data_IF_045569664489
#
_entry.id   IF_045569664489
#
_cell.length_a   1.000
_cell.length_b   1.000
_cell.length_c   1.000
_cell.angle_alpha   90.00
_cell.angle_beta   90.00
_cell.angle_gamma   90.00
#
_symmetry.space_group_name_H-M   'P 1'
#
loop_
_entity.id
_entity.type
_entity.pdbx_description
1 polymer ?
#
# COMPACT_ATOMS: atom_id res chain seq x y z
N UNK A 1 22.05 4.02 -33.67
CA UNK A 1 21.45 3.50 -32.46
C UNK A 1 20.52 3.58 -31.84
N UNK A 2 19.45 2.87 -32.30
CA UNK A 2 17.91 3.58 -31.45
C UNK A 2 17.80 2.96 -30.22
N UNK A 3 17.44 3.72 -29.21
CA UNK A 3 17.77 3.06 -27.78
C UNK A 3 16.40 2.03 -27.90
N UNK A 4 16.93 0.84 -27.49
CA UNK A 4 16.06 -0.19 -26.99
C UNK A 4 15.95 -0.27 -26.00
N UNK A 5 15.65 0.57 -25.05
CA UNK A 5 15.53 0.53 -23.54
C UNK A 5 13.81 0.98 -23.09
N UNK A 6 13.25 1.49 -23.41
CA UNK A 6 11.81 1.31 -23.17
C UNK A 6 11.12 0.24 -22.83
N UNK A 7 11.04 -0.62 -23.55
CA UNK A 7 10.26 -1.97 -23.58
C UNK A 7 11.33 -2.61 -22.12
N UNK A 8 12.07 -2.72 -21.51
CA UNK A 8 13.07 -3.00 -20.76
C UNK A 8 12.12 -2.81 -19.49
N UNK A 9 11.37 -1.49 -19.42
CA UNK A 9 10.91 -0.80 -18.38
C UNK A 9 9.67 -0.55 -17.87
N UNK A 10 8.58 -0.83 -18.54
CA UNK A 10 7.40 -0.94 -18.55
C UNK A 10 6.55 -1.94 -18.07
N UNK A 11 7.02 -2.84 -19.06
CA UNK A 11 6.73 -4.59 -18.85
C UNK A 11 7.75 -5.71 -18.63
N UNK A 12 9.10 -4.60 -17.85
CA UNK A 12 10.24 -5.52 -17.94
C UNK A 12 10.06 -5.78 -16.31
N UNK A 13 11.28 -6.82 -16.12
CA UNK A 13 11.80 -7.16 -14.80
C UNK A 13 11.88 -6.67 -13.80
N UNK A 14 12.06 -5.35 -13.87
CA UNK A 14 12.58 -4.12 -12.45
C UNK A 14 11.02 -3.70 -11.93
N UNK A 15 9.88 -3.50 -12.77
CA UNK A 15 8.58 -3.52 -12.93
C UNK A 15 8.23 -4.45 -11.99
N UNK A 16 7.99 -5.54 -12.26
CA UNK A 16 7.78 -7.05 -11.47
C UNK A 16 8.51 -7.43 -10.68
N UNK A 17 9.55 -7.23 -10.52
CA UNK A 17 10.42 -7.17 -9.27
C UNK A 17 10.44 -6.35 -8.02
N UNK A 18 9.60 -4.98 -8.62
CA UNK A 18 9.34 -4.09 -7.77
C UNK A 18 7.91 -4.02 -6.61
N UNK A 19 7.22 -4.86 -7.68
CA UNK A 19 5.58 -5.70 -6.81
C UNK A 19 5.74 -6.81 -6.48
N UNK A 20 6.79 -7.67 -6.84
CA UNK A 20 7.05 -8.64 -5.83
C UNK A 20 7.99 -8.17 -4.41
N UNK A 21 8.85 -7.16 -4.27
CA UNK A 21 9.23 -6.25 -3.32
C UNK A 21 8.15 -5.57 -2.78
N UNK A 22 7.23 -5.04 -2.77
CA UNK A 22 5.83 -4.17 -2.41
C UNK A 22 5.20 -5.43 -1.35
N UNK A 23 4.61 -6.27 -2.11
CA UNK A 23 3.98 -7.35 -1.38
C UNK A 23 4.56 -8.19 -0.17
N UNK A 24 6.12 -8.29 -0.39
CA UNK A 24 6.99 -8.63 0.52
C UNK A 24 7.03 -8.23 1.66
N UNK A 25 7.33 -6.67 1.33
CA UNK A 25 7.46 -5.59 2.06
C UNK A 25 5.89 -5.75 3.26
N UNK A 26 4.91 -5.34 2.77
CA UNK A 26 4.09 -5.39 3.81
C UNK A 26 3.08 -6.10 4.54
N UNK A 27 3.92 -7.72 3.99
CA UNK A 27 3.61 -9.32 4.53
C UNK A 27 4.43 -8.84 5.53
N UNK A 28 5.58 -8.41 5.42
CA UNK A 28 6.60 -8.56 7.06
C UNK A 28 6.22 -7.60 7.47
N UNK A 29 6.09 -6.63 7.16
CA UNK A 29 5.79 -5.68 7.88
C UNK A 29 4.49 -5.91 9.55
N UNK A 30 3.25 -6.55 8.35
CA UNK A 30 2.57 -7.31 9.04
C UNK A 30 2.64 -7.89 10.24
N UNK A 31 3.61 -9.16 9.70
CA UNK A 31 4.00 -9.98 10.65
C UNK A 31 4.99 -9.92 11.80
N UNK A 32 5.94 -8.56 10.96
CA UNK A 32 6.76 -8.18 12.79
C UNK A 32 5.76 -7.52 13.12
N UNK A 33 4.67 -6.65 12.66
CA UNK A 33 3.82 -5.83 14.11
C UNK A 33 2.98 -6.19 14.55
N UNK A 34 2.78 -7.67 14.23
CA UNK A 34 1.43 -9.01 15.20
C UNK A 34 2.88 -9.54 16.33
N UNK A 35 3.76 -9.77 15.61
CA UNK A 35 5.11 -10.34 16.65
C UNK A 35 5.35 -9.50 17.81
N UNK A 36 5.76 -8.17 17.50
CA UNK A 36 6.10 -6.62 18.28
C UNK A 36 5.13 -6.95 19.41
N UNK A 37 3.44 -6.88 18.83
CA UNK A 37 2.51 -6.64 19.97
C UNK A 37 2.17 -8.42 20.68
N UNK A 38 2.07 -9.29 20.05
CA UNK A 38 2.27 -10.76 20.80
C UNK A 38 3.46 -10.51 22.00
N UNK A 39 4.69 -9.98 21.72
CA UNK A 39 5.48 -10.05 22.91
C UNK A 39 5.13 -8.98 23.94
N UNK A 40 4.45 -7.98 23.41
CA UNK A 40 4.42 -6.87 24.75
C UNK A 40 2.74 -7.10 25.52
N UNK A 41 2.04 -8.33 24.98
CA UNK A 41 1.37 -8.60 25.48
C UNK A 41 1.14 -9.95 26.62
N UNK A 42 2.14 -10.63 26.04
CA UNK A 42 3.04 -11.62 27.13
C UNK A 42 3.76 -11.04 28.11
N UNK A 43 4.26 -9.96 27.65
CA UNK A 43 4.69 -9.41 29.19
C UNK A 43 3.66 -8.84 30.35
N UNK A 44 3.15 -8.14 29.76
CA UNK A 44 1.80 -7.93 30.35
C UNK A 44 1.15 -8.41 31.03
N UNK A 45 0.74 -9.65 30.82
CA UNK A 45 -0.08 -10.70 31.75
C UNK A 45 0.87 -11.36 32.45
N UNK A 46 1.90 -11.85 32.32
CA UNK A 46 3.05 -12.13 33.29
C UNK A 46 2.75 -11.22 34.70
N UNK A 47 2.98 -9.69 34.50
CA UNK A 47 3.12 -9.16 35.65
C UNK A 47 1.50 -8.86 36.48
N UNK A 48 0.54 -9.70 36.05
CA UNK A 48 -0.42 -9.59 37.00
C UNK A 48 -0.87 -10.93 37.67
N UNK A 49 -0.05 -11.84 37.23
CA UNK A 49 -0.05 -13.32 37.83
C UNK A 49 1.12 -14.04 38.67
N UNK A 50 2.46 -12.95 39.05
CA UNK A 50 3.49 -13.24 39.47
C UNK A 50 3.90 -12.21 40.74
N UNK A 51 3.87 -12.76 41.60
CA UNK A 51 4.48 -11.98 42.97
C UNK A 51 5.98 -12.18 42.61
N UNK A 52 6.94 -11.56 42.06
CA UNK A 52 8.37 -11.90 41.69
C UNK A 52 9.39 -10.84 41.56
N UNK A 53 10.66 -10.93 42.07
CA UNK A 53 12.22 -10.70 42.12
C UNK A 53 12.39 -8.88 40.85
N UNK A 54 12.70 -8.03 41.50
CA UNK A 54 13.22 -6.48 40.87
C UNK A 54 13.46 -6.77 40.02
N UNK A 55 14.32 -7.74 39.73
CA UNK A 55 15.94 -7.76 38.60
C UNK A 55 14.89 -8.26 37.76
N UNK A 56 13.79 -9.42 37.61
CA UNK A 56 13.72 -10.38 36.05
C UNK A 56 12.28 -9.14 35.76
N UNK A 57 11.65 -7.93 36.67
CA UNK A 57 11.09 -7.09 36.25
C UNK A 57 11.70 -5.82 35.77
N UNK A 58 13.05 -5.29 35.82
CA UNK A 58 13.54 -4.66 35.31
C UNK A 58 13.91 -4.74 33.54
N UNK A 59 14.36 -6.28 33.28
CA UNK A 59 14.82 -6.87 32.42
C UNK A 59 13.34 -7.35 31.36
N UNK A 60 12.51 -7.81 31.82
CA UNK A 60 11.01 -7.64 31.37
C UNK A 60 10.79 -5.99 30.68
N UNK A 61 10.71 -5.09 31.61
CA UNK A 61 10.38 -3.64 31.10
C UNK A 61 11.61 -3.63 30.50
N UNK A 62 12.42 -3.68 30.35
CA UNK A 62 13.62 -3.17 29.08
C UNK A 62 12.90 -3.54 27.99
N UNK A 63 12.59 -4.73 27.89
CA UNK A 63 12.22 -5.69 26.64
C UNK A 63 10.83 -5.03 25.84
N UNK A 64 9.98 -4.67 26.72
CA UNK A 64 9.10 -3.92 26.46
C UNK A 64 8.77 -2.76 26.10
N UNK A 65 9.76 -1.65 26.67
CA UNK A 65 10.41 -0.87 26.16
C UNK A 65 11.10 -0.28 24.81
N UNK A 66 11.75 -1.51 24.64
CA UNK A 66 12.07 -1.79 23.02
C UNK A 66 11.61 -2.38 22.20
N UNK A 67 10.29 -3.32 22.22
CA UNK A 67 9.48 -3.28 21.60
C UNK A 67 8.57 -2.20 21.37
N UNK A 68 7.67 -1.52 22.06
CA UNK A 68 7.55 -0.32 21.63
C UNK A 68 8.02 0.60 20.74
N UNK A 69 9.26 0.71 21.50
CA UNK A 69 10.33 2.02 20.45
C UNK A 69 10.23 1.51 18.90
N UNK A 70 10.83 0.29 19.01
CA UNK A 70 10.57 -0.65 17.43
C UNK A 70 9.35 -0.73 16.25
N UNK A 71 7.95 -0.62 17.53
CA UNK A 71 6.47 -0.85 17.00
C UNK A 71 6.76 0.69 16.50
N UNK A 72 7.32 1.89 16.71
CA UNK A 72 6.94 3.46 16.49
C UNK A 72 7.77 3.05 15.13
N UNK A 73 8.87 2.99 15.06
CA UNK A 73 9.80 2.92 14.27
C UNK A 73 8.94 1.64 13.26
N UNK A 74 8.94 0.89 13.33
CA UNK A 74 8.11 0.06 12.36
C UNK A 74 6.80 1.05 11.60
N UNK A 75 6.14 1.19 12.66
CA UNK A 75 4.72 2.49 11.99
C UNK A 75 5.27 3.60 11.39
N UNK A 76 6.30 3.99 11.52
CA UNK A 76 7.23 5.45 10.86
C UNK A 76 7.54 5.08 9.24
N UNK A 77 8.38 4.10 9.46
CA UNK A 77 8.84 3.68 8.31
C UNK A 77 7.73 3.43 7.54
N UNK A 78 6.51 2.69 7.62
CA UNK A 78 5.32 1.91 6.92
C UNK A 78 4.57 3.65 6.28
N UNK A 79 4.60 4.33 7.19
CA UNK A 79 4.12 5.80 6.52
C UNK A 79 5.10 6.14 5.35
N UNK A 80 6.40 6.40 5.31
CA UNK A 80 7.13 6.79 4.41
C UNK A 80 7.29 5.62 2.74
N UNK A 81 7.61 4.34 3.30
CA UNK A 81 6.65 3.46 2.42
C UNK A 81 5.53 3.47 1.65
N UNK A 82 3.95 3.38 2.24
CA UNK A 82 3.26 3.98 1.88
C UNK A 82 3.12 4.82 1.16
N UNK A 83 3.52 5.90 0.91
CA UNK A 83 4.27 7.30 0.26
C UNK A 83 4.34 6.82 -1.25
N UNK A 84 6.29 6.16 -0.75
CA UNK A 84 7.03 5.74 -1.96
C UNK A 84 5.81 4.88 -3.19
N UNK A 85 4.91 3.65 -2.45
CA UNK A 85 4.34 2.96 -2.99
C UNK A 85 3.29 3.50 -3.67
N UNK A 86 2.59 4.82 -3.33
CA UNK A 86 1.43 5.61 -4.14
C UNK A 86 2.28 6.36 -5.10
N UNK A 87 3.45 7.29 -4.86
CA UNK A 87 4.37 7.67 -5.81
C UNK A 87 4.44 7.14 -7.26
N UNK A 88 4.84 5.78 -6.93
CA UNK A 88 5.37 4.42 -8.09
C UNK A 88 4.31 4.20 -8.32
N UNK A 89 3.10 3.88 -8.04
CA UNK A 89 2.03 3.14 -8.35
C UNK A 89 1.39 4.38 -9.09
N UNK A 90 0.98 5.64 -8.76
CA UNK A 90 0.17 6.87 -9.54
C UNK A 90 1.61 7.00 -11.11
N UNK A 91 2.70 6.82 -10.82
CA UNK A 91 3.67 7.01 -11.98
C UNK A 91 3.97 5.84 -13.69
N UNK A 92 3.52 4.47 -12.66
CA UNK A 92 3.69 3.41 -13.20
C UNK A 92 2.01 3.16 -14.41
N UNK A 93 1.35 3.53 -13.63
CA UNK A 93 -0.23 2.90 -13.80
C UNK A 93 -0.44 4.44 -14.92
N UNK A 94 0.08 5.82 -14.60
CA UNK A 94 -0.48 6.41 -15.43
C UNK A 94 0.65 6.37 -16.95
N UNK A 95 1.52 6.27 -17.02
CA UNK A 95 2.73 5.71 -17.96
C UNK A 95 1.98 4.15 -18.90
N UNK A 96 1.35 3.25 -17.90
CA UNK A 96 0.60 2.38 -18.75
C UNK A 96 -0.56 2.68 -19.22
N UNK A 97 -1.27 3.93 -18.59
CA UNK A 97 -2.74 4.38 -19.40
C UNK A 97 -2.41 4.78 -20.79
N UNK A 98 -1.16 5.81 -20.85
CA UNK A 98 -0.80 6.35 -21.48
C UNK A 98 -0.31 5.60 -22.79
N UNK A 99 0.24 4.10 -22.48
CA UNK A 99 0.66 3.04 -23.09
C UNK A 99 -0.58 2.56 -23.83
N UNK A 100 -1.59 2.28 -22.98
CA UNK A 100 -2.95 1.39 -23.56
C UNK A 100 -3.75 2.26 -24.00
N UNK A 101 -4.05 3.79 -24.25
CA UNK A 101 -4.42 4.51 -24.70
C UNK A 101 -4.17 5.10 -26.48
N UNK A 102 -3.18 4.80 -26.57
CA UNK A 102 -2.39 4.73 -27.79
C UNK A 102 -1.97 3.56 -28.34
N UNK A 103 -1.50 4.14 -29.95
CA UNK A 103 -1.33 2.54 -30.85
C UNK A 103 -0.22 1.67 -30.58
N UNK A 104 -0.18 1.28 -29.31
CA UNK A 104 0.46 0.63 -28.42
C UNK A 104 2.56 1.05 -29.07
N UNK A 105 3.18 2.08 -29.33
CA UNK A 105 3.88 2.02 -29.86
C UNK A 105 5.31 1.95 -28.46
N UNK A 106 4.78 2.78 -27.30
CA UNK A 106 4.99 2.99 -26.21
C UNK A 106 5.87 1.51 -25.79
N UNK A 107 4.88 0.22 -26.20
CA UNK A 107 5.23 -0.77 -25.69
C UNK A 107 6.41 -1.28 -26.32
N UNK A 108 6.72 -0.75 -27.51
CA UNK A 108 8.02 -1.56 -27.96
C UNK A 108 8.28 -2.92 -28.92
N UNK A 109 6.66 -3.69 -28.56
CA UNK A 109 6.74 -5.17 -28.72
C UNK A 109 6.58 -5.38 -30.29
N UNK A 110 7.66 -6.51 -30.40
CA UNK A 110 7.88 -6.52 -31.70
C UNK A 110 6.94 -7.64 -32.23
N UNK A 111 6.13 -8.50 -31.52
CA UNK A 111 5.50 -9.57 -31.84
C UNK A 111 3.21 -8.72 -31.42
N UNK A 112 2.67 -9.84 -31.73
CA UNK A 112 1.19 -9.47 -31.10
C UNK A 112 1.54 -10.46 -29.48
N UNK A 113 1.88 -11.62 -29.64
CA UNK A 113 1.69 -12.38 -27.79
C UNK A 113 2.52 -11.59 -27.23
N UNK A 114 4.22 -10.61 -27.57
CA UNK A 114 4.63 -10.01 -26.56
C UNK A 114 3.47 -8.90 -25.76
N UNK A 115 2.35 -8.52 -26.85
CA UNK A 115 1.69 -7.23 -26.33
C UNK A 115 0.84 -7.59 -25.89
N UNK A 116 0.52 -8.73 -25.99
CA UNK A 116 -1.00 -9.38 -25.15
C UNK A 116 -0.04 -9.69 -23.37
N UNK A 117 0.74 -10.50 -23.61
CA UNK A 117 1.58 -10.71 -22.51
C UNK A 117 1.95 -9.71 -21.81
N UNK A 118 2.64 -8.29 -22.27
CA UNK A 118 2.43 -6.94 -21.27
C UNK A 118 1.21 -6.29 -21.09
N UNK A 119 0.02 -6.42 -21.73
CA UNK A 119 -1.22 -5.81 -21.25
C UNK A 119 -1.29 -7.13 -19.92
N UNK A 120 -0.94 -8.38 -20.17
CA UNK A 120 -1.63 -9.34 -19.02
C UNK A 120 -0.62 -9.00 -18.01
N UNK A 121 0.39 -8.92 -17.72
CA UNK A 121 1.42 -8.37 -16.49
C UNK A 121 1.25 -7.33 -15.44
N UNK A 122 0.60 -6.13 -16.84
CA UNK A 122 -0.11 -4.59 -16.24
C UNK A 122 -1.28 -4.72 -15.48
N UNK A 123 -2.25 -5.65 -15.78
CA UNK A 123 -3.74 -5.80 -15.43
C UNK A 123 -3.15 -6.65 -13.80
N UNK A 124 -2.40 -7.54 -13.95
CA UNK A 124 -2.15 -7.95 -12.37
C UNK A 124 -0.82 -7.24 -11.35
N UNK A 125 -0.24 -6.66 -11.99
CA UNK A 125 0.22 -5.48 -11.40
C UNK A 125 -0.73 -4.43 -10.91
N UNK A 126 -1.56 -3.85 -11.75
CA UNK A 126 -2.68 -2.57 -11.27
C UNK A 126 -3.76 -3.37 -10.37
N UNK A 127 -3.53 -4.71 -10.17
CA UNK A 127 -4.74 -5.81 -9.38
C UNK A 127 -3.40 -5.70 -8.10
N UNK A 128 -2.59 -6.10 -8.31
CA UNK A 128 -1.94 -6.34 -6.86
C UNK A 128 -1.64 -4.76 -6.13
N UNK A 129 -1.39 -3.88 -6.85
CA UNK A 129 -1.52 -2.28 -6.65
C UNK A 129 -2.57 -2.16 -5.37
N UNK A 130 -3.64 -2.18 -5.96
CA UNK A 130 -4.74 -2.59 -4.87
C UNK A 130 -5.09 -3.11 -4.04
N UNK A 131 -4.45 -4.05 -3.36
CA UNK A 131 -4.13 -5.09 -2.42
C UNK A 131 -2.95 -4.23 -1.41
N UNK A 132 -1.82 -3.91 -2.38
CA UNK A 132 -0.93 -3.70 -1.63
C UNK A 132 -1.09 -2.17 -0.81
N UNK A 133 -2.01 -1.51 -1.55
CA UNK A 133 -2.33 -0.20 -1.33
C UNK A 133 -3.54 0.00 0.07
N UNK A 134 -3.87 -0.81 0.03
CA UNK A 134 -5.32 -1.08 1.02
C UNK A 134 -4.89 -1.81 1.78
N UNK A 135 -3.85 -2.81 1.93
CA UNK A 135 -3.45 -3.37 2.82
C UNK A 135 -2.19 -2.52 4.22
N UNK A 136 -1.34 -1.79 3.54
CA UNK A 136 -0.24 -1.06 3.41
C UNK A 136 -1.46 -0.23 4.66
N UNK A 137 -1.89 0.70 4.04
CA UNK A 137 -3.27 1.96 4.55
C UNK A 137 -4.19 1.33 5.63
N UNK A 138 -4.54 -0.20 5.94
CA UNK A 138 -4.88 -0.94 6.97
C UNK A 138 -4.14 -0.70 8.19
N UNK A 139 -3.05 -1.56 7.91
CA UNK A 139 -2.04 -1.55 9.01
C UNK A 139 -1.76 0.12 9.92
N UNK A 140 -1.77 0.95 8.98
CA UNK A 140 -1.62 1.90 9.04
C UNK A 140 -2.76 2.47 10.33
N UNK A 141 -3.91 1.94 9.71
CA UNK A 141 -5.65 2.91 10.33
C UNK A 141 -5.50 1.68 11.70
N UNK A 142 -4.84 0.48 11.84
CA UNK A 142 -4.88 -0.47 12.92
C UNK A 142 -4.11 0.08 14.18
N UNK A 143 -2.83 0.52 13.22
CA UNK A 143 -1.91 1.33 14.09
C UNK A 143 -2.08 2.79 15.04
N UNK A 144 -3.38 3.20 14.47
CA UNK A 144 -4.42 4.50 14.89
C UNK A 144 -3.43 6.20 14.46
N UNK A 145 -2.43 5.48 13.07
CA UNK A 145 -2.03 6.85 12.79
C UNK A 145 -2.60 6.92 11.34
N UNK A 146 -3.85 7.98 11.48
CA UNK A 146 -4.31 8.34 10.48
C UNK A 146 -3.79 10.10 10.02
N UNK A 147 -3.56 9.78 8.80
CA UNK A 147 -2.99 11.03 8.11
C UNK A 147 -3.95 11.10 6.97
N UNK A 148 -4.23 12.39 6.76
CA UNK A 148 -5.01 13.25 5.38
C UNK A 148 -4.32 12.91 4.38
N UNK A 149 -3.30 13.31 4.44
CA UNK A 149 -2.18 13.33 3.21
C UNK A 149 -1.93 11.71 2.63
N UNK A 150 -1.33 11.11 3.54
CA UNK A 150 -1.29 9.60 2.98
C UNK A 150 -3.07 8.69 2.59
N UNK A 151 -4.27 9.12 2.97
CA UNK A 151 -5.57 8.48 2.89
C UNK A 151 -5.60 9.17 1.27
N UNK A 152 -4.79 10.19 1.48
CA UNK A 152 -5.48 10.73 -0.10
C UNK A 152 -4.74 10.66 -0.99
N UNK A 153 -3.62 10.42 -1.23
CA UNK A 153 -2.66 10.13 -2.06
C UNK A 153 -2.63 8.20 -2.11
N UNK A 154 -3.09 8.00 -1.00
CA UNK A 154 -3.40 6.18 -1.80
C UNK A 154 -4.90 6.16 -2.52
N UNK A 155 -6.04 6.68 -2.28
CA UNK A 155 -6.93 6.90 -3.16
C UNK A 155 -7.00 7.27 -4.57
N UNK A 156 -6.20 8.42 -4.50
CA UNK A 156 -5.77 8.75 -5.73
C UNK A 156 -5.08 7.62 -6.54
N UNK A 157 -3.74 7.11 -5.96
CA UNK A 157 -2.82 6.13 -6.54
C UNK A 157 -4.26 4.36 -6.92
N UNK A 158 -4.76 4.51 -6.41
CA UNK A 158 -6.28 3.46 -6.26
C UNK A 158 -6.44 3.76 -7.02
N UNK A 159 -7.11 4.77 -7.60
CA UNK A 159 -8.44 4.95 -8.52
C UNK A 159 -7.58 4.80 -9.73
N UNK A 160 -6.10 5.50 -10.10
CA UNK A 160 -4.65 4.99 -11.20
C UNK A 160 -4.62 3.87 -11.56
N UNK A 161 -4.64 2.75 -10.66
CA UNK A 161 -4.35 1.22 -10.07
C UNK A 161 -5.86 0.53 -10.91
N UNK A 162 -7.17 0.98 -10.78
CA UNK A 162 -8.33 0.56 -10.60
C UNK A 162 -8.63 0.73 -12.48
N UNK A 163 -8.52 2.20 -12.92
CA UNK A 163 -8.38 2.25 -14.50
C UNK A 163 -7.70 1.27 -15.20
N UNK A 164 -6.43 1.72 -14.35
CA UNK A 164 -5.66 0.83 -15.42
C UNK A 164 -6.02 -0.55 -16.14
N UNK A 165 -6.77 -1.38 -14.95
CA UNK A 165 -6.82 -2.79 -14.41
C UNK A 165 -7.93 -3.26 -15.28
N UNK A 166 -9.31 -2.05 -15.44
CA UNK A 166 -10.52 -2.14 -15.90
C UNK A 166 -9.96 -2.36 -17.80
N UNK A 167 -8.79 -0.93 -18.17
CA UNK A 167 -8.00 -0.83 -19.60
C UNK A 167 -7.58 -2.15 -19.84
N UNK A 168 -6.98 -2.77 -19.15
CA UNK A 168 -6.02 -4.28 -18.95
C UNK A 168 -7.63 -5.48 -19.56
N UNK A 169 -8.64 -5.40 -19.04
CA UNK A 169 -9.59 -6.35 -19.11
C UNK A 169 -10.34 -5.76 -20.50
N UNK A 170 -10.81 -4.68 -20.83
CA UNK A 170 -11.00 -4.11 -21.89
C UNK A 170 -10.40 -5.28 -23.49
N UNK A 171 -10.77 -5.15 -24.54
CA UNK A 171 -9.85 -5.40 -25.85
C UNK A 171 -9.93 -4.15 -26.41
N UNK A 172 -9.17 -3.81 -26.26
CA UNK A 172 -8.33 -2.67 -27.03
C UNK A 172 -8.05 -3.16 -28.45
N UNK A 173 -8.22 -2.51 -29.75
CA UNK A 173 -8.59 -2.83 -31.01
C UNK A 173 -7.05 -1.94 -31.56
N UNK A 174 -6.71 -1.44 -31.18
CA UNK A 174 -5.48 -0.27 -31.79
C UNK A 174 -4.55 -0.60 -31.77
N UNK A 175 -3.88 -1.79 -30.87
CA UNK A 175 -2.73 -1.86 -30.45
C UNK A 175 -2.07 -2.72 -31.03
N UNK A 176 -0.49 -1.96 -32.28
CA UNK A 176 -0.01 -2.86 -33.23
C UNK A 176 1.55 -3.12 -32.60
N UNK A 177 2.39 -3.67 -32.59
CA UNK A 177 3.45 -4.39 -33.09
C UNK A 177 4.31 -3.35 -33.57
N UNK A 178 5.51 -3.14 -32.87
CA UNK A 178 6.79 -2.06 -33.47
C UNK A 178 7.01 -2.71 -34.91
N UNK A 179 6.76 -1.61 -36.27
CA UNK A 179 7.67 -1.96 -37.08
C UNK A 179 9.10 -2.36 -36.70
N UNK A 180 9.53 -3.80 -37.70
CA UNK A 180 10.89 -3.97 -37.85
C UNK A 180 11.65 -3.22 -38.88
N UNK A 181 12.85 -2.32 -38.30
CA UNK A 181 13.39 -1.59 -39.58
C UNK A 181 14.02 -2.83 -40.53
N UNK A 182 13.92 -3.17 -41.96
CA UNK A 182 14.56 -4.07 -42.86
C UNK A 182 14.95 -5.62 -42.56
N UNK A 183 13.85 -6.21 -42.14
CA UNK A 183 13.05 -7.60 -42.22
C UNK A 183 12.99 -8.01 -43.65
N UNK A 184 14.10 -7.89 -44.85
CA UNK A 184 13.76 -8.50 -46.16
C UNK A 184 14.95 -9.47 -45.93
N UNK A 185 14.22 -10.55 -45.05
CA UNK A 185 14.50 -12.13 -45.21
C UNK A 185 14.31 -12.45 -47.04
N UNK A 186 15.47 -12.72 -47.47
CA UNK A 186 14.65 -13.47 -48.77
C UNK A 186 14.08 -14.68 -48.78
N UNK A 187 14.53 -15.45 -47.59
CA UNK A 187 14.03 -16.87 -47.08
C UNK A 187 12.43 -16.88 -46.68
N UNK A 188 12.26 -15.13 -46.70
CA UNK A 188 10.85 -14.96 -46.32
C UNK A 188 9.94 -14.22 -47.08
N UNK A 189 10.31 -13.96 -48.76
CA UNK A 189 9.95 -13.39 -49.76
C UNK A 189 9.98 -11.96 -49.21
N UNK A 190 10.68 -11.21 -48.44
CA UNK A 190 10.80 -10.18 -48.19
C UNK A 190 10.05 -9.51 -47.29
N UNK A 191 9.14 -10.28 -46.74
CA UNK A 191 8.42 -10.32 -45.65
C UNK A 191 8.85 -10.32 -44.14
N UNK A 192 8.47 -9.88 -43.37
CA UNK A 192 8.41 -9.77 -42.03
C UNK A 192 8.43 -11.01 -41.84
N UNK A 193 9.45 -12.11 -40.58
CA UNK A 193 9.24 -13.01 -39.67
C UNK A 193 7.99 -13.79 -39.46
N UNK A 194 7.96 -14.87 -40.02
CA UNK A 194 6.69 -15.66 -39.40
C UNK A 194 6.14 -15.31 -38.10
N UNK A 195 7.00 -15.39 -37.12
CA UNK A 195 7.06 -15.11 -35.38
C UNK A 195 6.11 -13.91 -34.85
N UNK A 196 6.05 -12.76 -36.08
CA UNK A 196 5.26 -11.45 -35.51
C UNK A 196 4.06 -11.88 -35.53
N UNK A 197 3.07 -13.17 -36.48
CA UNK A 197 2.20 -13.62 -36.45
C UNK A 197 1.47 -14.79 -35.77
N UNK A 198 2.68 -15.62 -35.03
CA UNK A 198 2.33 -16.50 -33.87
C UNK A 198 1.65 -15.45 -32.93
N UNK A 199 0.34 -15.95 -32.65
CA UNK A 199 -0.22 -15.19 -31.28
C UNK A 199 -1.30 -16.37 -31.02
N UNK A 200 -1.16 -16.41 -29.38
CA UNK A 200 -1.86 -17.29 -28.66
C UNK A 200 -2.52 -16.09 -28.01
N UNK A 201 -4.08 -16.52 -27.67
CA UNK A 201 -5.22 -15.55 -27.68
C UNK A 201 -4.99 -15.54 -26.21
N UNK A 202 -4.91 -14.37 -25.41
CA UNK A 202 -4.89 -13.87 -24.10
C UNK A 202 -6.54 -14.31 -23.20
N UNK A 203 -6.10 -15.58 -22.65
CA UNK A 203 -7.36 -16.03 -21.48
C UNK A 203 -7.58 -14.98 -20.46
N UNK A 204 -8.24 -13.76 -20.61
CA UNK A 204 -9.23 -13.23 -19.69
C UNK A 204 -9.58 -13.76 -18.48
N UNK A 205 -10.22 -14.53 -18.67
CA UNK A 205 -11.64 -14.72 -18.18
C UNK A 205 -11.38 -15.81 -16.48
N UNK A 206 -10.20 -16.11 -16.44
CA UNK A 206 -9.25 -17.11 -15.54
C UNK A 206 -8.90 -16.02 -14.81
N UNK A 207 -8.27 -14.72 -14.86
CA UNK A 207 -7.62 -13.85 -14.02
C UNK A 207 -8.67 -12.74 -13.46
N UNK A 208 -9.31 -12.47 -14.25
CA UNK A 208 -10.73 -11.50 -13.92
C UNK A 208 -11.40 -12.25 -13.08
N UNK A 209 -11.60 -13.45 -12.90
CA UNK A 209 -12.77 -13.90 -11.88
C UNK A 209 -12.15 -14.08 -10.66
N UNK A 210 -10.62 -14.05 -10.48
CA UNK A 210 -9.67 -14.27 -9.08
C UNK A 210 -9.46 -12.71 -9.00
N UNK A 211 -9.20 -11.76 -9.67
CA UNK A 211 -8.90 -10.62 -9.06
C UNK A 211 -10.58 -9.57 -9.13
N UNK A 212 -11.25 -9.24 -10.01
CA UNK A 212 -12.65 -8.65 -9.52
C UNK A 212 -12.99 -8.73 -7.83
N UNK A 213 -13.15 -10.07 -7.51
CA UNK A 213 -13.20 -10.24 -6.36
C UNK A 213 -12.54 -9.47 -4.77
N UNK A 214 -11.39 -9.65 -4.97
CA UNK A 214 -10.49 -9.36 -4.52
C UNK A 214 -10.00 -7.95 -4.51
N UNK A 215 -10.19 -7.00 -5.76
CA UNK A 215 -10.43 -5.28 -6.13
C UNK A 215 -11.54 -5.19 -5.45
N UNK A 216 -13.10 -5.83 -5.31
CA UNK A 216 -14.27 -5.35 -4.62
C UNK A 216 -14.04 -5.37 -2.87
N UNK A 217 -13.35 -6.42 -2.24
CA UNK A 217 -13.43 -6.49 -1.40
C UNK A 217 -12.21 -5.30 -0.72
N UNK A 218 -11.13 -5.02 -1.46
CA UNK A 218 -10.10 -4.11 -1.10
C UNK A 218 -11.03 -2.72 -1.35
N UNK A 219 -11.33 -2.36 -2.40
CA UNK A 219 -12.35 -1.04 -2.44
C UNK A 219 -13.19 -1.00 -1.40
N UNK A 220 -14.52 -1.86 -0.99
CA UNK A 220 -15.14 -1.62 0.34
C UNK A 220 -14.14 -1.70 1.60
N UNK A 221 -13.05 -1.86 1.98
CA UNK A 221 -12.74 -1.82 2.69
C UNK A 221 -12.03 -0.67 2.92
N UNK A 222 -11.59 0.54 1.69
CA UNK A 222 -10.56 1.69 1.47
C UNK A 222 -12.30 2.70 1.75
N UNK A 223 -13.26 2.43 1.09
CA UNK A 223 -14.26 3.19 1.25
C UNK A 223 -14.39 3.44 2.76
N UNK A 224 -14.33 1.79 3.65
CA UNK A 224 -14.91 1.87 4.90
C UNK A 224 -13.64 2.62 6.03
N UNK A 225 -13.07 2.64 5.39
CA UNK A 225 -11.31 3.13 6.07
C UNK A 225 -11.83 4.72 5.89
N UNK A 226 -11.92 4.97 5.05
CA UNK A 226 -11.95 7.01 4.28
C UNK A 226 -13.28 7.32 5.27
N UNK A 227 -14.37 7.02 5.18
CA UNK A 227 -15.27 6.78 5.60
C UNK A 227 -15.01 7.22 6.79
N UNK A 228 -14.45 6.11 7.55
CA UNK A 228 -14.20 6.17 9.58
C UNK A 228 -13.47 7.56 9.85
N UNK A 229 -12.17 8.25 8.32
CA UNK A 229 -11.88 9.39 8.83
C UNK A 229 -12.70 11.00 8.74
N UNK A 230 -13.45 10.52 8.04
CA UNK A 230 -14.43 11.98 7.63
C UNK A 230 -15.13 11.64 8.73
N UNK A 231 -15.94 11.01 9.24
CA UNK A 231 -16.61 11.31 10.10
C UNK A 231 -16.12 11.63 11.38
N UNK A 232 -15.15 11.55 11.72
CA UNK A 232 -14.27 12.76 12.79
C UNK A 232 -14.21 14.06 13.11
N UNK A 233 -14.48 14.62 11.70
CA UNK A 233 -14.55 16.33 11.61
C UNK A 233 -15.69 16.41 11.48
N UNK A 234 -16.70 15.75 11.23
CA UNK A 234 -18.05 15.95 10.30
C UNK A 234 -19.06 15.96 12.27
N UNK A 235 -18.39 15.18 12.81
CA UNK A 235 -19.18 14.94 14.41
C UNK A 235 -18.46 16.06 15.10
N UNK A 236 -17.17 17.00 15.20
CA UNK A 236 -16.71 17.96 15.57
C UNK A 236 -17.91 18.68 15.50
N UNK A 237 -17.77 19.08 13.76
CA UNK A 237 -18.49 20.41 13.65
C UNK A 237 -20.27 20.19 13.71
N UNK A 238 -20.56 19.47 13.45
CA UNK A 238 -22.07 19.20 14.10
C UNK A 238 -22.40 19.26 15.85
N UNK A 239 -21.41 19.30 16.76
CA UNK A 239 -21.32 19.41 18.01
C UNK A 239 -21.27 20.88 17.98
N UNK A 240 -20.35 21.81 17.28
CA UNK A 240 -19.88 23.06 17.06
C UNK A 240 -21.47 24.02 16.42
N UNK A 241 -21.97 23.28 15.61
CA UNK A 241 -23.66 23.83 15.29
C UNK A 241 -24.29 23.96 16.15
N UNK A 242 -24.94 22.47 17.11
CA UNK A 242 -25.85 22.38 17.94
C UNK A 242 -25.45 23.23 19.39
N UNK A 243 -24.44 23.27 19.62
CA UNK A 243 -23.85 24.40 20.75
C UNK A 243 -24.34 25.68 20.30
N UNK A 244 -23.76 26.04 19.01
CA UNK A 244 -24.39 27.48 18.84
C UNK A 244 -26.19 27.78 18.72
N UNK A 245 -26.93 26.70 18.39
CA UNK A 245 -28.58 27.09 18.44
C UNK A 245 -29.04 26.86 19.67
N UNK A 246 -28.25 25.87 20.43
CA UNK A 246 -28.88 26.39 22.12
C UNK A 246 -28.38 27.74 22.89
N UNK A 247 -28.80 28.87 21.84
CA UNK A 247 -29.01 30.06 23.19
C UNK A 247 -29.78 29.67 24.19
N UNK A 248 -28.89 30.20 25.43
CA UNK A 248 -29.91 30.12 26.57
C UNK A 248 -30.69 31.07 26.81
N UNK A 249 -32.20 30.44 26.15
CA UNK A 249 -33.27 31.47 27.07
C UNK A 249 -33.29 31.19 28.53
N UNK A 250 -33.42 32.11 28.98
CA UNK A 250 -32.85 32.82 30.78
C UNK A 250 -34.40 32.61 31.22
N UNK A 251 -35.58 31.50 30.77
CA UNK A 251 -36.56 31.36 31.66
C UNK A 251 -36.27 30.13 32.10
N UNK A 252 -36.14 30.30 33.41
CA UNK A 252 -35.88 29.25 34.27
C UNK A 252 -37.06 29.23 35.34
N UNK A 253 -37.94 28.44 34.96
CA UNK A 253 -38.72 28.30 35.99
C UNK A 253 -39.18 27.10 35.99
N UNK A 254 -38.93 26.06 36.58
CA UNK A 254 -39.21 24.65 37.35
C UNK A 254 -40.21 23.74 36.38
N UNK A 255 -39.27 23.02 36.15
CA UNK A 255 -40.03 21.54 35.66
C UNK A 255 -38.87 20.25 36.57
N UNK A 256 -39.59 19.45 37.04
CA UNK A 256 -38.67 18.28 37.46
C UNK A 256 -38.25 17.42 37.18
N UNK A 257 -36.99 16.77 37.39
CA UNK A 257 -36.06 16.28 36.74
C UNK A 257 -36.88 14.76 36.19
N UNK A 258 -37.15 14.51 35.13
CA UNK A 258 -37.07 13.12 34.13
C UNK A 258 -35.69 13.07 33.51
N UNK A 259 -35.29 12.42 34.17
CA UNK A 259 -33.30 12.20 33.26
C UNK A 259 -33.98 10.68 33.57
N UNK A 260 -34.96 9.70 32.93
CA UNK A 260 -34.81 8.60 32.76
C UNK A 260 -35.04 7.92 30.70
N UNK A 261 -35.09 8.58 30.00
CA UNK A 261 -35.09 8.33 28.47
C UNK A 261 -33.47 8.03 28.06
N UNK A 262 -32.17 8.57 28.80
CA UNK A 262 -30.80 8.73 28.52
C UNK A 262 -30.35 7.52 28.66
N UNK A 263 -30.68 6.25 29.51
CA UNK A 263 -30.19 4.90 29.88
C UNK A 263 -30.41 3.78 28.52
N UNK A 264 -31.34 4.07 27.46
CA UNK A 264 -31.86 3.38 26.59
C UNK A 264 -30.33 3.02 25.18
N UNK A 265 -29.46 4.41 25.66
CA UNK A 265 -28.53 4.40 24.59
C UNK A 265 -27.65 3.72 25.03
N UNK A 266 -26.92 2.94 26.11
CA UNK A 266 -26.19 2.34 26.65
C UNK A 266 -25.93 0.65 26.03
N UNK A 267 -27.60 0.17 25.90
CA UNK A 267 -27.37 -1.18 25.32
C UNK A 267 -26.71 -1.49 23.96
N UNK A 268 -27.11 -0.36 23.04
CA UNK A 268 -26.27 -0.32 21.56
C UNK A 268 -25.22 -0.46 21.78
N UNK A 269 -24.07 -0.03 22.35
CA UNK A 269 -22.94 0.08 22.03
C UNK A 269 -22.03 -1.07 22.56
N UNK A 270 -22.31 -1.96 23.39
CA UNK A 270 -21.58 -2.89 23.45
C UNK A 270 -21.83 -4.66 21.85
N UNK A 271 -23.15 -3.89 21.32
CA UNK A 271 -23.04 -5.20 20.25
C UNK A 271 -22.25 -4.47 18.96
N UNK A 272 -22.45 -3.28 18.62
CA UNK A 272 -21.53 -2.34 17.83
C UNK A 272 -20.21 -2.36 17.94
N UNK A 273 -19.67 -2.37 18.81
CA UNK A 273 -18.41 -2.61 19.26
C UNK A 273 -18.05 -3.81 18.98
N UNK A 274 -18.81 -5.10 19.56
CA UNK A 274 -18.40 -6.18 19.00
C UNK A 274 -18.16 -6.87 17.61
N UNK A 275 -19.55 -5.97 16.92
CA UNK A 275 -19.35 -6.06 15.15
C UNK A 275 -18.39 -5.55 14.55
N UNK A 276 -18.17 -4.04 15.14
CA UNK A 276 -17.45 -3.42 14.53
C UNK A 276 -15.56 -4.68 14.45
N UNK A 277 -15.29 -5.24 16.20
CA UNK A 277 -14.20 -5.59 16.60
C UNK A 277 -14.37 -7.28 15.31
N UNK A 278 -15.13 -8.12 15.11
CA UNK A 278 -15.27 -9.03 14.11
C UNK A 278 -15.30 -8.84 12.51
N UNK A 279 -15.88 -7.50 12.17
CA UNK A 279 -15.17 -6.36 10.76
C UNK A 279 -13.56 -6.12 10.53
N UNK A 280 -12.82 -5.49 11.94
CA UNK A 280 -11.58 -5.75 11.50
C UNK A 280 -10.47 -7.18 11.45
N UNK A 281 -11.24 -8.03 12.48
CA UNK A 281 -10.35 -9.04 12.09
C UNK A 281 -11.34 -9.85 10.64
N UNK A 282 -12.09 -9.81 10.22
CA UNK A 282 -13.03 -10.58 8.82
C UNK A 282 -11.68 -9.51 7.70
N UNK A 283 -11.43 -7.97 8.16
CA UNK A 283 -10.70 -7.23 7.18
C UNK A 283 -9.29 -7.36 6.60
N UNK A 284 -8.60 -7.90 8.36
CA UNK A 284 -7.33 -8.14 8.51
C UNK A 284 -7.16 -9.87 7.64
N UNK A 285 -7.85 -10.68 8.07
CA UNK A 285 -8.04 -12.13 6.83
C UNK A 285 -8.57 -12.01 5.82
N UNK A 286 -9.11 -10.89 5.11
CA UNK A 286 -9.42 -10.76 3.58
C UNK A 286 -8.16 -9.80 2.91
N UNK A 287 -7.67 -9.16 3.58
CA UNK A 287 -5.77 -8.16 3.21
C UNK A 287 -4.70 -9.34 2.83
N UNK A 288 -4.98 -10.03 4.38
CA UNK A 288 -3.56 -10.89 3.76
C UNK A 288 -3.47 -12.41 3.12
N UNK A 289 -5.12 -12.77 3.32
CA UNK A 289 -4.99 -13.71 1.81
C UNK A 289 -4.71 -13.45 0.32
N UNK A 290 -5.51 -12.01 0.10
CA UNK A 290 -5.07 -11.38 -1.06
C UNK A 290 -3.94 -11.11 -1.16
N UNK A 291 -2.86 -10.62 -0.47
CA UNK A 291 -1.69 -10.29 -0.65
C UNK A 291 -1.24 -11.37 -0.65
N UNK A 292 -0.98 -12.28 -0.14
CA UNK A 292 -0.62 -14.08 -0.47
C UNK A 292 -1.40 -14.73 -1.92
N UNK A 293 -2.57 -14.51 -2.02
CA UNK A 293 -2.98 -14.90 -3.18
C UNK A 293 -2.01 -14.28 -4.81
N UNK A 294 -1.85 -12.67 -4.36
CA UNK A 294 -1.64 -12.45 -5.46
C UNK A 294 0.26 -12.19 -5.51
N UNK A 295 1.19 -12.90 -4.28
CA UNK A 295 2.24 -12.77 -4.16
C UNK A 295 2.54 -14.69 -5.03
N UNK A 296 1.80 -15.58 -4.85
CA UNK A 296 1.39 -16.72 -5.23
C UNK A 296 1.60 -16.57 -6.98
N UNK A 297 0.65 -15.94 -7.27
CA UNK A 297 0.30 -15.55 -8.56
C UNK A 297 1.54 -14.99 -9.49
N UNK A 298 2.21 -13.82 -8.36
CA UNK A 298 3.52 -13.38 -9.29
C UNK A 298 4.48 -14.39 -9.57
N UNK A 299 4.36 -15.29 -7.93
CA UNK A 299 5.90 -16.52 -7.94
C UNK A 299 5.90 -16.70 -8.80
N UNK A 300 4.72 -17.98 -9.63
CA UNK A 300 3.97 -18.83 -10.32
C UNK A 300 4.90 -19.06 -11.51
N UNK A 301 5.81 -20.06 -11.66
CA UNK A 301 6.77 -20.31 -13.11
C UNK A 301 5.78 -19.99 -14.29
N UNK A 302 4.87 -20.05 -14.59
CA UNK A 302 4.34 -19.78 -16.17
C UNK A 302 4.51 -18.16 -15.99
N UNK A 303 4.57 -17.65 -15.20
CA UNK A 303 4.43 -15.93 -15.07
C UNK A 303 6.23 -15.55 -15.29
N UNK A 304 7.04 -16.21 -14.47
CA UNK A 304 8.46 -16.33 -14.60
C UNK A 304 8.64 -16.88 -16.40
N UNK A 305 8.25 -17.65 -16.62
CA UNK A 305 9.12 -18.13 -18.06
C UNK A 305 8.04 -17.20 -19.04
N UNK A 306 7.12 -16.26 -18.88
CA UNK A 306 6.40 -15.59 -19.49
C UNK A 306 7.43 -14.05 -19.91
N UNK A 307 8.03 -13.59 -18.28
CA UNK A 307 8.50 -12.78 -18.07
C UNK A 307 9.90 -13.11 -18.87
N UNK A 308 10.68 -14.14 -18.59
CA UNK A 308 11.66 -14.75 -19.28
C UNK A 308 11.76 -14.58 -20.86
N UNK A 309 10.48 -14.84 -21.25
CA UNK A 309 10.18 -14.62 -23.00
C UNK A 309 10.13 -13.14 -23.25
N UNK A 310 9.42 -12.41 -22.44
CA UNK A 310 9.14 -10.96 -22.28
C UNK A 310 10.50 -10.33 -22.44
N UNK A 311 11.69 -10.70 -21.87
CA UNK A 311 12.84 -10.01 -21.55
C UNK A 311 14.40 -10.88 -22.53
N UNK A 312 13.85 -12.18 -23.06
CA UNK A 312 14.40 -12.58 -24.09
C UNK A 312 14.79 -12.06 -25.15
N UNK A 313 15.64 -10.99 -25.73
CA UNK A 313 16.20 -10.78 -27.05
C UNK A 313 15.82 -11.75 -28.13
N UNK A 314 15.72 -11.84 -29.27
CA UNK A 314 15.88 -12.60 -30.15
C UNK A 314 16.68 -12.85 -30.58
N UNK A 315 18.01 -13.56 -29.51
CA UNK A 315 19.73 -13.34 -30.02
C UNK A 315 19.64 -14.44 -31.41
N UNK A 316 20.26 -14.27 -32.40
CA UNK A 316 21.57 -14.65 -33.21
C UNK A 316 22.66 -13.68 -32.17
N UNK A 317 23.08 -14.18 -31.42
CA UNK A 317 24.95 -14.62 -31.19
C UNK A 317 24.94 -13.00 -30.17
N UNK A 318 24.79 -13.05 -28.77
CA UNK A 318 26.00 -12.69 -28.41
C UNK A 318 25.63 -12.34 -26.60
N UNK A 319 26.52 -13.40 -25.61
CA UNK A 319 27.11 -12.60 -24.43
C UNK A 319 25.79 -12.66 -23.36
N UNK A 320 25.84 -14.02 -22.04
CA UNK A 320 25.83 -13.56 -20.96
C UNK A 320 26.97 -12.56 -20.13
N UNK A 321 27.08 -11.45 -20.62
CA UNK A 321 28.35 -10.53 -20.86
C UNK A 321 27.80 -9.14 -20.99
N UNK A 322 27.10 -8.80 -20.37
CA UNK A 322 26.86 -7.59 -19.12
C UNK A 322 26.04 -8.03 -18.73
N UNK A 323 26.20 -7.51 -17.12
CA UNK A 323 25.55 -7.08 -15.68
C UNK A 323 25.23 -6.07 -15.57
N UNK A 324 24.86 -5.12 -16.83
CA UNK A 324 24.03 -4.17 -17.10
C UNK A 324 22.60 -4.45 -16.25
N UNK A 325 22.41 -3.20 -15.07
CA UNK A 325 21.64 -3.39 -14.60
C UNK A 325 19.92 -3.09 -15.36
N UNK A 326 19.09 -3.10 -15.40
CA UNK A 326 17.75 -2.87 -16.15
C UNK A 326 17.28 -1.33 -15.12
N UNK A 327 17.05 -0.08 -16.25
CA UNK A 327 16.51 1.15 -15.77
C UNK A 327 15.17 0.44 -14.71
N UNK A 328 14.79 0.03 -15.09
CA UNK A 328 13.58 -0.12 -13.92
C UNK A 328 14.10 -1.41 -12.86
N UNK A 329 15.04 -2.18 -12.50
CA UNK A 329 15.92 -2.55 -11.33
C UNK A 329 16.48 -1.19 -10.63
N UNK A 330 16.90 -0.66 -11.48
CA UNK A 330 17.45 0.83 -10.66
C UNK A 330 16.48 1.83 -10.19
N UNK A 331 15.37 1.89 -10.83
CA UNK A 331 14.14 2.28 -10.47
C UNK A 331 13.73 1.82 -8.64
N UNK A 332 13.40 0.20 -9.72
CA UNK A 332 13.00 -0.33 -7.92
C UNK A 332 14.11 -0.44 -6.66
N UNK A 333 15.11 -0.46 -6.68
CA UNK A 333 15.86 0.19 -5.77
C UNK A 333 16.03 1.34 -4.76
N UNK A 334 15.77 2.38 -6.29
CA UNK A 334 15.93 3.56 -5.54
C UNK A 334 14.63 3.93 -5.17
N UNK A 335 13.34 3.21 -5.06
CA UNK A 335 12.11 3.44 -4.55
C UNK A 335 12.16 3.05 -3.33
N UNK A 336 12.40 1.73 -3.15
CA UNK A 336 12.26 1.07 -2.24
C UNK A 336 13.34 1.48 -0.88
N UNK A 337 14.51 1.74 -1.52
CA UNK A 337 15.67 1.81 -0.52
C UNK A 337 15.18 3.08 0.58
N UNK A 338 14.82 4.06 0.40
CA UNK A 338 14.74 5.42 0.92
C UNK A 338 13.79 5.03 2.36
N UNK A 339 12.88 4.52 1.85
CA UNK A 339 11.56 3.80 2.90
C UNK A 339 11.97 2.72 3.94
N UNK A 340 12.94 1.90 3.58
CA UNK A 340 14.30 0.96 4.37
C UNK A 340 15.32 1.63 4.88
N UNK A 341 15.80 2.74 4.15
CA UNK A 341 16.78 3.27 5.32
C UNK A 341 15.99 4.15 6.35
N UNK A 342 15.04 4.69 6.43
CA UNK A 342 14.71 5.31 7.46
C UNK A 342 13.78 4.53 8.73
N UNK A 343 13.06 3.51 8.07
CA UNK A 343 12.82 2.40 8.74
C UNK A 343 14.07 2.25 10.14
N UNK A 344 15.41 1.72 9.43
CA UNK A 344 16.47 1.41 10.31
C UNK A 344 16.80 2.15 11.16
N UNK A 345 17.08 3.61 10.60
CA UNK A 345 17.30 4.65 11.07
C UNK A 345 16.54 5.10 12.48
N UNK A 346 15.51 4.96 12.15
CA UNK A 346 14.41 5.29 13.36
C UNK A 346 14.35 4.17 14.60
N UNK A 347 14.38 2.68 13.82
CA UNK A 347 14.80 1.38 14.37
C UNK A 347 15.92 1.95 15.75
N UNK A 348 16.81 2.36 15.36
CA UNK A 348 18.72 2.72 15.97
C UNK A 348 18.09 3.58 16.83
N UNK A 349 17.95 5.43 16.56
CA UNK A 349 18.03 6.53 16.87
C UNK A 349 16.70 6.80 18.34
N UNK A 350 15.57 5.71 17.47
CA UNK A 350 13.91 6.33 17.81
C UNK A 350 13.85 7.18 16.92
N UNK A 351 12.34 8.11 16.72
CA UNK A 351 11.76 8.11 15.93
C UNK A 351 11.88 9.58 15.91
N UNK A 352 11.61 10.11 17.21
CA UNK A 352 12.05 11.44 17.53
C UNK A 352 13.66 12.44 17.19
N UNK A 353 14.39 11.26 17.54
CA UNK A 353 16.02 12.00 17.40
C UNK A 353 15.90 11.65 15.63
N UNK A 354 15.39 10.54 15.10
CA UNK A 354 15.76 10.50 13.41
C UNK A 354 14.99 11.30 13.00
N UNK A 355 13.84 11.89 13.23
CA UNK A 355 12.78 13.02 12.43
C UNK A 355 13.35 14.36 13.29
N UNK A 356 13.99 14.65 13.49
CA UNK A 356 14.86 16.07 14.47
C UNK A 356 15.11 17.43 13.44
N UNK A 357 16.11 16.63 12.46
CA UNK A 357 16.00 17.26 11.00
C UNK A 357 15.20 17.79 9.96
N UNK A 358 13.73 16.97 10.48
CA UNK A 358 12.48 17.35 9.52
C UNK A 358 12.05 18.93 10.43
N UNK A 359 11.77 19.20 11.57
CA UNK A 359 11.33 20.30 12.14
C UNK A 359 11.94 21.57 11.97
N UNK A 360 11.72 22.29 11.16
CA UNK A 360 11.98 23.92 10.72
C UNK A 360 12.06 24.30 12.46
N UNK A 361 13.39 25.07 12.74
CA UNK A 361 13.29 25.78 14.02
C UNK A 361 11.98 27.30 13.77
N UNK A 362 11.62 27.37 14.88
CA UNK A 362 11.81 26.36 16.23
C UNK A 362 11.06 25.73 16.97
N UNK A 363 10.51 25.03 16.08
CA UNK A 363 9.62 23.63 16.63
C UNK A 363 10.76 22.08 17.01
N UNK A 364 9.79 22.50 18.47
CA UNK A 364 10.18 20.80 19.16
C UNK A 364 8.83 20.25 19.42
N UNK A 365 9.48 19.01 19.62
CA UNK A 365 8.54 17.86 20.01
C UNK A 365 8.70 17.77 21.30
N UNK A 366 7.05 18.25 21.81
CA UNK A 366 7.06 18.14 23.42
C UNK A 366 6.26 16.87 23.17
N UNK A 367 6.81 15.88 24.52
CA UNK A 367 5.56 14.50 25.20
C UNK A 367 4.89 15.34 25.93
N UNK A 368 3.26 15.65 25.82
CA UNK A 368 2.48 16.08 26.62
C UNK A 368 2.20 15.04 27.26
N UNK A 369 2.42 14.63 28.61
CA UNK A 369 1.95 14.01 29.68
C UNK A 369 0.77 14.34 30.07
N UNK A 370 -0.34 13.71 29.29
CA UNK A 370 -1.25 13.77 29.97
C UNK A 370 -1.74 13.45 31.34
N UNK A 371 -1.22 13.46 32.46
CA UNK A 371 -1.34 12.78 33.69
C UNK A 371 -1.19 14.16 34.83
N UNK A 372 -2.17 14.96 35.10
CA UNK A 372 -2.23 16.08 35.86
C UNK A 372 -1.67 17.08 35.40
N UNK A 373 -2.17 17.78 34.72
CA UNK A 373 -1.86 19.39 34.99
C UNK A 373 -2.74 19.93 35.64
N UNK A 374 -2.41 19.70 37.44
CA UNK A 374 -2.94 20.55 38.34
C UNK A 374 -1.85 21.70 38.19
N UNK A 375 -2.43 23.03 38.43
CA UNK A 375 -2.01 24.43 37.34
C UNK A 375 -0.78 24.69 38.16
N UNK A 376 0.24 25.42 37.54
CA UNK A 376 0.64 26.97 37.76
C UNK A 376 1.16 27.60 36.86
N UNK A 377 0.63 28.43 35.81
CA UNK A 377 1.33 29.20 34.99
C UNK A 377 1.80 29.97 35.95
N UNK A 378 3.42 30.32 35.86
CA UNK A 378 4.03 31.57 36.07
C UNK A 378 4.23 32.20 35.03
N UNK A 379 4.34 33.39 34.78
CA UNK A 379 4.89 33.77 33.59
C UNK A 379 6.12 34.55 33.57
N UNK A 380 6.89 34.39 32.58
CA UNK A 380 8.63 35.39 33.26
C UNK A 380 8.38 37.14 32.42
N UNK A 381 8.92 37.35 33.60
CA UNK A 381 9.05 39.12 33.51
C UNK A 381 10.13 39.31 32.22
#
# INVERSE_FOLDING_TARGET
MANTGTYADIGGIGVYASYITQVAIVLAAWLYSNALLFFTRRSTSRKLGQDSDQEHDQQTNRRARKAKLQYSALVHGLVEYQKAQCYFTITLQGASMLALSGDGTIFEAVTYSQIDSAISLLGDVAATAVVCLTFGLYILHKARRRSEYVTTTTLVATIFALVTWILTRTKLGNLQPRALPNTNLPSCGGRATPLRFCHTDRSVVLPTMIEAPLIACCLSLLLFLVGKQVTKPISKLYARYTQTTQKPSNDQHRLPARSSTLNRQSSFYPALTKALSYYHYAAEIIVVLAAIIMLIRLINPDYLNMIWFLNSKPTVFHDLQDSQWSFGQIIAVTIWAPPLIEYVRCAIKGVDEANEHRFVAPYRVVKVNTGLSSGTSQEPS
#
